data_IF_454054740569
#
_entry.id   IF_454054740569
#
_cell.length_a   1.000
_cell.length_b   1.000
_cell.length_c   1.000
_cell.angle_alpha   90.00
_cell.angle_beta   90.00
_cell.angle_gamma   90.00
#
_symmetry.space_group_name_H-M   'P 1'
#
loop_
_entity.id
_entity.type
_entity.pdbx_description
1 polymer ?
#
# COMPACT_ATOMS: atom_id res chain seq x y z
N UNK A 1 -6.66 -15.27 -12.74
CA UNK A 1 -6.42 -14.45 -11.97
C UNK A 1 -4.73 -15.23 -10.74
N UNK A 2 -3.69 -14.23 -11.02
CA UNK A 2 -2.46 -15.05 -10.48
C UNK A 2 -3.04 -15.44 -8.55
N UNK A 3 -2.36 -16.52 -8.67
CA UNK A 3 -1.91 -17.21 -7.15
C UNK A 3 -0.58 -17.48 -6.52
N UNK A 4 -0.43 -17.89 -5.17
CA UNK A 4 0.70 -17.81 -4.66
C UNK A 4 1.78 -18.63 -5.46
N UNK A 5 1.26 -19.41 -6.34
CA UNK A 5 2.07 -20.46 -6.70
C UNK A 5 2.96 -19.54 -8.38
N UNK A 6 1.97 -18.46 -8.91
CA UNK A 6 2.26 -17.82 -10.10
C UNK A 6 3.29 -16.88 -9.04
N UNK A 7 3.09 -15.94 -8.07
CA UNK A 7 4.12 -15.30 -7.27
C UNK A 7 5.25 -15.99 -7.35
N UNK A 8 5.23 -17.38 -6.61
CA UNK A 8 6.47 -18.11 -6.31
C UNK A 8 7.55 -18.18 -7.45
N UNK A 9 6.87 -18.71 -8.75
CA UNK A 9 7.18 -18.71 -9.88
C UNK A 9 7.86 -17.75 -10.54
N UNK A 10 7.31 -16.73 -10.37
CA UNK A 10 8.27 -15.16 -10.26
C UNK A 10 9.24 -15.45 -9.51
N UNK A 11 9.79 -16.17 -8.49
CA UNK A 11 10.83 -15.74 -7.56
C UNK A 11 10.49 -14.95 -5.77
N UNK A 12 9.62 -14.90 -6.39
CA UNK A 12 8.75 -14.59 -4.51
C UNK A 12 8.85 -15.82 -3.46
N UNK A 13 9.61 -15.31 -2.56
CA UNK A 13 9.26 -16.21 -1.41
C UNK A 13 7.86 -16.61 -1.15
N UNK A 14 7.40 -17.51 -0.15
CA UNK A 14 6.40 -18.14 0.04
C UNK A 14 5.72 -17.46 0.94
N UNK A 15 6.84 -17.30 2.03
CA UNK A 15 7.22 -16.43 3.49
C UNK A 15 6.33 -14.86 3.55
N UNK A 16 6.81 -14.54 2.35
CA UNK A 16 6.14 -13.01 1.95
C UNK A 16 4.52 -13.12 1.43
N UNK A 17 4.60 -13.75 0.40
CA UNK A 17 3.19 -13.90 -0.67
C UNK A 17 1.82 -13.85 0.16
N UNK A 18 1.77 -15.16 1.44
CA UNK A 18 0.79 -15.27 2.14
C UNK A 18 0.19 -14.12 2.92
N UNK A 19 1.28 -13.31 3.88
CA UNK A 19 1.08 -12.18 4.61
C UNK A 19 0.54 -11.21 3.27
N UNK A 20 0.76 -11.19 1.64
CA UNK A 20 0.40 -9.81 1.28
C UNK A 20 -0.57 -10.73 0.57
N UNK A 21 -1.44 -11.94 0.70
CA UNK A 21 -2.73 -12.33 0.29
C UNK A 21 -3.12 -11.92 1.51
N UNK A 22 -3.00 -12.10 2.05
CA UNK A 22 -3.87 -12.01 3.52
C UNK A 22 -4.31 -10.82 3.96
N UNK A 23 -3.24 -9.59 3.26
CA UNK A 23 -3.78 -8.03 3.06
C UNK A 23 -4.75 -7.55 2.82
N UNK A 24 -4.46 -8.19 0.94
CA UNK A 24 -5.47 -8.27 -0.14
C UNK A 24 -7.26 -8.79 0.39
N UNK A 25 -7.05 -10.04 1.11
CA UNK A 25 -8.13 -10.38 1.72
C UNK A 25 -8.83 -9.21 2.78
N UNK A 26 -8.12 -8.91 3.58
CA UNK A 26 -8.40 -7.93 4.81
C UNK A 26 -8.82 -6.60 4.04
N UNK A 27 -8.28 -6.28 2.63
CA UNK A 27 -8.82 -4.68 2.27
C UNK A 27 -10.31 -5.34 1.68
N UNK A 28 -10.09 -6.31 0.66
CA UNK A 28 -11.41 -6.75 -0.02
C UNK A 28 -12.24 -6.75 1.24
N UNK A 29 -12.65 -7.43 2.08
CA UNK A 29 -13.73 -7.49 3.26
C UNK A 29 -14.16 -6.18 3.77
N UNK A 30 -13.00 -5.02 3.70
CA UNK A 30 -14.21 -3.18 4.29
C UNK A 30 -14.66 -2.74 3.17
N UNK A 31 -14.79 -3.61 2.05
CA UNK A 31 -16.09 -3.60 0.27
C UNK A 31 -16.27 -2.15 0.91
N UNK A 32 -14.78 -1.06 0.55
CA UNK A 32 -14.50 0.26 0.24
C UNK A 32 -15.26 0.64 -0.89
N UNK A 33 -15.62 1.76 -0.73
CA UNK A 33 -16.04 2.61 -2.46
C UNK A 33 -14.47 2.89 -2.79
N UNK A 34 -14.90 2.82 -4.28
CA UNK A 34 -13.71 3.50 -5.10
C UNK A 34 -13.10 4.84 -4.58
N UNK A 35 -14.05 6.04 -4.31
CA UNK A 35 -13.70 7.14 -3.82
C UNK A 35 -12.48 7.32 -2.83
N UNK A 36 -12.48 5.73 -1.39
CA UNK A 36 -12.08 5.68 -0.49
C UNK A 36 -10.79 4.88 -0.67
N UNK A 37 -10.70 4.02 -1.98
CA UNK A 37 -9.19 3.89 -2.33
C UNK A 37 -8.60 4.63 -3.01
N UNK A 38 -9.39 5.48 -4.05
CA UNK A 38 -8.68 6.76 -4.27
C UNK A 38 -7.69 7.53 -3.31
N UNK A 39 -8.78 7.94 -2.16
CA UNK A 39 -7.85 8.90 -0.69
C UNK A 39 -6.82 7.49 0.02
N UNK A 40 -7.05 6.40 -0.18
CA UNK A 40 -5.92 5.91 0.51
C UNK A 40 -4.88 5.40 0.05
N UNK A 41 -4.76 5.80 -1.90
CA UNK A 41 -3.79 5.92 -2.64
C UNK A 41 -2.84 7.14 -2.84
N UNK A 42 -3.98 8.37 -2.18
CA UNK A 42 -3.29 9.42 -2.22
C UNK A 42 -2.80 9.69 -0.66
N UNK A 43 -3.21 9.54 0.32
CA UNK A 43 -2.69 9.35 1.72
C UNK A 43 -1.38 8.12 1.56
N UNK A 44 -1.18 7.03 0.87
CA UNK A 44 0.02 6.96 0.63
C UNK A 44 0.84 7.10 -0.39
N UNK A 45 0.82 8.29 -1.07
CA UNK A 45 1.50 9.06 -1.91
C UNK A 45 2.18 9.96 -1.50
N UNK A 46 2.12 10.69 -0.59
CA UNK A 46 1.69 11.88 0.35
C UNK A 46 2.27 11.52 1.79
N UNK A 47 3.09 10.33 1.97
CA UNK A 47 3.08 9.59 3.15
C UNK A 47 5.08 10.13 3.76
N UNK A 48 4.94 10.82 4.44
CA UNK A 48 5.99 11.61 4.45
C UNK A 48 7.40 11.28 4.86
N UNK A 49 7.62 9.99 5.38
CA UNK A 49 8.63 9.42 5.45
C UNK A 49 9.13 8.87 4.09
N UNK A 50 8.94 9.27 3.25
CA UNK A 50 9.41 8.70 2.03
C UNK A 50 10.64 9.48 1.36
N UNK A 51 10.97 10.26 1.48
CA UNK A 51 12.02 10.48 1.17
C UNK A 51 12.57 12.32 1.67
N UNK A 52 14.10 12.62 1.82
CA UNK A 52 14.22 13.80 1.75
C UNK A 52 13.84 14.95 1.11
N UNK A 53 12.97 15.20 1.14
CA UNK A 53 11.64 16.33 0.17
C UNK A 53 11.89 17.41 1.06
N UNK A 54 12.38 18.42 0.87
CA UNK A 54 12.17 19.93 0.93
C UNK A 54 11.53 20.42 1.47
N UNK A 55 9.74 20.30 0.81
CA UNK A 55 8.75 20.75 1.35
C UNK A 55 7.42 19.90 2.37
N UNK A 56 8.06 19.16 3.64
CA UNK A 56 7.49 18.43 4.39
C UNK A 56 6.41 18.86 4.45
N UNK A 57 6.45 20.28 5.35
CA UNK A 57 5.21 20.71 5.66
C UNK A 57 3.63 20.53 4.87
N UNK A 58 4.43 21.20 3.51
CA UNK A 58 3.32 21.13 2.73
C UNK A 58 2.84 19.87 2.08
N UNK A 59 3.78 18.49 2.56
CA UNK A 59 2.94 17.44 2.30
C UNK A 59 2.06 16.92 3.36
N UNK A 60 2.43 17.50 4.44
CA UNK A 60 1.82 17.03 5.80
C UNK A 60 0.46 17.50 5.92
N UNK A 61 0.71 19.20 5.45
CA UNK A 61 -0.71 19.58 4.94
C UNK A 61 -1.50 19.23 4.34
N UNK A 62 -0.93 18.48 3.20
CA UNK A 62 -1.86 17.54 2.19
C UNK A 62 -2.80 16.45 2.63
N UNK A 63 -1.71 16.34 3.41
CA UNK A 63 -1.59 14.69 4.31
C UNK A 63 -3.00 14.84 5.09
N UNK A 64 -2.69 15.37 5.81
CA UNK A 64 -4.31 15.69 6.98
C UNK A 64 -5.24 16.22 6.25
N UNK A 65 -5.36 17.15 5.02
CA UNK A 65 -6.53 17.25 4.29
C UNK A 65 -7.07 16.19 3.81
N UNK A 66 -6.68 15.20 3.26
CA UNK A 66 -6.88 13.89 2.40
C UNK A 66 -7.23 13.12 3.59
N UNK A 67 -6.67 13.29 4.59
CA UNK A 67 -7.34 11.97 6.07
C UNK A 67 -8.50 12.48 6.68
N UNK A 68 -8.42 13.62 6.85
CA UNK A 68 -9.89 14.36 7.23
C UNK A 68 -11.21 14.38 5.86
N UNK A 69 -10.29 14.04 4.83
CA UNK A 69 -11.44 14.24 3.55
C UNK A 69 -12.05 12.84 3.52
N UNK A 70 -11.22 11.74 3.62
CA UNK A 70 -11.85 10.21 3.89
C UNK A 70 -11.97 9.73 5.10
N UNK A 71 -11.97 10.75 5.90
CA UNK A 71 -12.96 10.22 7.51
C UNK A 71 -13.92 11.04 7.67
N UNK A 72 -14.24 12.15 6.75
CA UNK A 72 -16.08 12.89 6.56
C UNK A 72 -16.48 12.01 5.69
N UNK A 73 -15.96 11.50 4.61
CA UNK A 73 -16.45 10.44 3.15
C UNK A 73 -17.20 9.08 4.39
N UNK A 74 -16.33 8.31 4.71
CA UNK A 74 -16.97 7.27 5.69
C UNK A 74 -17.78 7.56 6.63
N UNK A 75 -17.72 8.81 7.31
CA UNK A 75 -19.12 9.05 8.73
C UNK A 75 -19.83 9.05 7.59
N UNK A 76 -20.33 10.00 6.47
CA UNK A 76 -21.26 10.01 5.84
C UNK A 76 -21.43 8.95 4.84
N UNK A 77 -20.90 8.17 4.48
CA UNK A 77 -21.65 7.19 3.77
C UNK A 77 -21.29 5.64 4.32
N UNK A 78 -20.90 5.64 5.49
CA UNK A 78 -20.35 3.96 6.73
C UNK A 78 -21.83 4.70 7.76
N UNK A 79 -23.10 4.39 7.55
CA UNK A 79 -23.49 4.72 9.13
C UNK A 79 -23.18 3.81 10.23
N UNK A 80 -23.55 4.17 11.50
CA UNK A 80 -23.54 3.26 12.21
C UNK A 80 -24.51 1.99 12.32
N UNK A 81 -23.84 0.91 12.63
CA UNK A 81 -22.63 0.45 13.63
C UNK A 81 -21.38 0.25 12.41
N UNK A 82 -21.35 -0.09 11.24
CA UNK A 82 -20.50 -1.00 10.30
C UNK A 82 -19.31 0.36 10.16
N UNK A 83 -19.46 1.52 10.03
CA UNK A 83 -18.24 2.91 9.82
C UNK A 83 -17.73 2.89 10.89
N UNK A 84 -18.06 2.97 11.88
CA UNK A 84 -17.54 3.64 13.20
C UNK A 84 -16.00 2.90 13.65
N UNK A 85 -15.72 1.90 12.76
CA UNK A 85 -14.40 1.92 12.99
C UNK A 85 -13.32 1.38 11.46
N UNK A 86 -14.31 1.41 10.43
CA UNK A 86 -13.51 1.76 8.82
C UNK A 86 -12.24 2.56 8.92
N UNK A 87 -12.39 4.01 9.05
CA UNK A 87 -10.94 4.55 9.36
C UNK A 87 -10.09 4.22 10.31
N UNK A 88 -10.47 3.69 11.48
CA UNK A 88 -9.25 3.04 12.08
C UNK A 88 -8.41 1.56 11.53
N UNK A 89 -9.56 1.16 11.10
CA UNK A 89 -9.39 -0.30 10.08
C UNK A 89 -8.17 0.17 9.64
N UNK A 90 -8.50 1.28 8.34
CA UNK A 90 -7.64 1.58 7.21
C UNK A 90 -6.35 1.96 7.57
N UNK A 91 -6.23 2.59 8.79
CA UNK A 91 -5.09 3.11 9.01
C UNK A 91 -4.27 2.17 9.35
N UNK A 92 -4.83 1.24 10.22
CA UNK A 92 -3.71 0.06 10.66
C UNK A 92 -3.22 -1.13 9.54
N UNK A 93 -4.49 -0.67 8.24
CA UNK A 93 -3.95 -1.51 7.10
C UNK A 93 -2.57 -0.78 6.31
N UNK A 94 -2.52 0.95 6.52
CA UNK A 94 -1.36 1.55 6.27
C UNK A 94 -0.54 1.17 6.71
N UNK A 95 -0.16 0.73 7.84
CA UNK A 95 0.84 0.13 8.71
C UNK A 95 1.43 -1.06 8.01
N UNK A 96 0.21 -1.96 8.26
CA UNK A 96 0.93 -3.48 7.19
C UNK A 96 1.25 -3.00 6.33
N UNK A 97 0.54 -2.20 5.08
CA UNK A 97 0.60 -1.76 3.77
C UNK A 97 2.42 -1.71 3.39
N UNK A 98 2.95 -0.48 4.81
CA UNK A 98 4.31 -0.78 4.91
C UNK A 98 5.49 -1.14 5.13
N UNK A 99 5.00 -2.26 6.18
CA UNK A 99 5.50 -3.75 6.13
C UNK A 99 5.96 -4.20 4.82
N UNK A 100 4.80 -4.58 4.41
CA UNK A 100 4.83 -5.13 3.00
C UNK A 100 5.40 -4.57 2.14
N UNK A 101 5.55 -3.37 2.24
CA UNK A 101 6.26 -2.42 0.95
C UNK A 101 8.06 -2.41 1.11
N UNK A 102 8.08 -2.53 2.54
CA UNK A 102 9.97 -3.02 2.65
C UNK A 102 10.15 -4.45 2.25
N UNK A 103 9.31 -4.95 2.54
CA UNK A 103 9.86 -6.54 2.48
C UNK A 103 9.21 -6.76 0.68
N UNK A 104 8.37 -6.29 0.03
CA UNK A 104 8.39 -6.16 -1.08
C UNK A 104 9.68 -5.77 -2.07
N UNK A 105 10.03 -4.90 -1.26
CA UNK A 105 11.60 -4.23 -2.27
C UNK A 105 12.86 -5.39 -1.70
N UNK A 106 12.85 -5.73 -1.01
CA UNK A 106 13.72 -6.66 -0.46
C UNK A 106 13.57 -8.25 -1.21
N UNK A 107 12.34 -8.04 -2.03
CA UNK A 107 11.84 -9.68 -2.53
C UNK A 107 12.45 -9.55 -3.47
N UNK A 108 12.32 -7.84 -3.94
CA UNK A 108 12.63 -7.66 -5.40
C UNK A 108 14.13 -7.97 -5.39
N UNK A 109 14.60 -6.49 -4.77
CA UNK A 109 16.48 -7.06 -5.20
C UNK A 109 16.66 -8.30 -5.12
N UNK A 110 16.37 -9.40 -4.15
CA UNK A 110 17.00 -10.77 -4.37
C UNK A 110 16.68 -11.25 -5.43
N UNK A 111 15.49 -10.88 -6.60
CA UNK A 111 15.26 -11.62 -7.62
C UNK A 111 15.56 -11.23 -8.75
N UNK A 112 15.98 -9.68 -8.40
CA UNK A 112 16.81 -9.23 -9.18
C UNK A 112 18.61 -9.24 -9.42
N UNK A 113 19.08 -9.77 -8.04
CA UNK A 113 20.40 -10.77 -7.72
C UNK A 113 20.52 -11.92 -8.71
N UNK A 114 19.24 -12.57 -9.22
CA UNK A 114 19.09 -14.00 -9.41
C UNK A 114 18.64 -13.76 -10.83
N UNK A 115 17.85 -12.79 -11.31
CA UNK A 115 17.31 -13.00 -12.92
C UNK A 115 17.50 -11.68 -13.38
N UNK A 116 18.55 -10.76 -12.92
CA UNK A 116 18.80 -9.43 -13.51
C UNK A 116 17.58 -8.69 -14.35
N UNK A 117 16.70 -8.86 -13.22
CA UNK A 117 15.05 -7.74 -13.62
C UNK A 117 15.22 -6.44 -14.11
N UNK A 118 16.19 -5.77 -13.51
CA UNK A 118 16.48 -4.35 -13.60
C UNK A 118 17.01 -4.18 -15.05
N UNK A 119 18.02 -5.05 -15.80
CA UNK A 119 18.44 -5.16 -16.91
C UNK A 119 17.73 -5.35 -18.23
N UNK A 120 16.42 -5.69 -17.57
CA UNK A 120 15.49 -6.27 -18.72
C UNK A 120 14.16 -5.02 -18.42
N UNK A 121 14.40 -4.19 -17.60
CA UNK A 121 13.25 -3.02 -17.49
C UNK A 121 13.22 -2.06 -17.02
N UNK A 122 14.05 -1.19 -17.36
CA UNK A 122 15.15 0.18 -17.28
C UNK A 122 14.22 1.23 -16.22
N UNK A 123 12.75 0.78 -16.16
CA UNK A 123 11.87 1.91 -15.26
C UNK A 123 11.92 0.91 -13.75
N UNK A 124 11.81 -0.13 -13.72
CA UNK A 124 11.64 -0.60 -12.84
C UNK A 124 13.45 -0.62 -11.79
N UNK A 125 14.49 -0.54 -12.81
CA UNK A 125 15.81 -0.43 -11.79
C UNK A 125 15.62 1.81 -11.38
N UNK A 126 15.17 2.29 -11.94
CA UNK A 126 14.74 3.51 -11.22
C UNK A 126 13.84 3.86 -10.12
N UNK A 127 12.86 3.04 -10.23
CA UNK A 127 11.88 2.80 -8.74
C UNK A 127 12.79 2.09 -7.94
N UNK A 128 13.66 0.95 -8.48
CA UNK A 128 14.34 0.57 -6.84
C UNK A 128 15.18 0.90 -6.34
N UNK A 129 15.93 1.65 -7.23
CA UNK A 129 16.92 2.03 -6.96
C UNK A 129 16.99 3.18 -6.10
#
# INVERSE_FOLDING_TARGET
CYTIQDGALAGFQQIYLEPLLKFHISLRKLRLHEAEYVLLQALVLFYPDHMDVTQREEIDRTQEKIALTLKKYIDHWHPWPEGRFLYAKLLLLLTELQTLKVENTRQILHIDDSQNLSSLTPLLSEIIS
#
